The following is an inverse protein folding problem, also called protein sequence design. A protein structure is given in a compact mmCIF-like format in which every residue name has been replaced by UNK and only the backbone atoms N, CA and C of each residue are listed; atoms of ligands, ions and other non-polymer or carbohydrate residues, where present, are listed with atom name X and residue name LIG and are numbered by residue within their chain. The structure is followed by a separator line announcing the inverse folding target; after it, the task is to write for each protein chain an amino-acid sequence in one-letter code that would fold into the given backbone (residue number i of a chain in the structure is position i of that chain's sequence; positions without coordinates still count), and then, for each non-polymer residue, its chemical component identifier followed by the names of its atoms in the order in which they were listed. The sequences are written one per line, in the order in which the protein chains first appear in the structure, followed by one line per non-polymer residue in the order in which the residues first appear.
data_IF_124114689843
#
_entry.id   IF_124114689843
#
_cell.length_a   1.000
_cell.length_b   1.000
_cell.length_c   1.000
_cell.angle_alpha   90.00
_cell.angle_beta   90.00
_cell.angle_gamma   90.00
#
_symmetry.space_group_name_H-M   'P 1'
#
loop_
_entity.id
_entity.type
_entity.pdbx_description
1 polymer ?
#
# COMPACT_ATOMS: atom_id res chain seq x y z
N UNK A 1 11.35 54.74 -50.55
CA UNK A 1 12.61 53.97 -50.23
C UNK A 1 12.32 52.91 -49.78
N UNK A 2 11.71 51.75 -49.06
CA UNK A 2 12.02 50.97 -48.35
C UNK A 2 13.95 49.95 -48.03
N UNK A 3 14.55 50.40 -47.30
CA UNK A 3 14.86 49.53 -46.12
C UNK A 3 14.71 48.98 -45.13
N UNK A 4 14.53 47.41 -45.34
CA UNK A 4 14.51 46.36 -44.14
C UNK A 4 16.15 46.38 -43.82
N UNK A 5 16.02 46.05 -42.51
CA UNK A 5 17.08 45.67 -41.58
C UNK A 5 16.68 44.72 -40.39
N UNK A 6 16.91 43.10 -40.34
CA UNK A 6 16.70 42.57 -39.63
C UNK A 6 17.86 42.22 -38.31
N UNK A 7 17.08 42.38 -36.90
CA UNK A 7 17.76 42.71 -36.01
C UNK A 7 18.00 40.99 -35.77
N UNK A 8 19.48 40.43 -35.84
CA UNK A 8 19.72 39.02 -35.70
C UNK A 8 20.66 39.13 -34.09
N UNK A 9 20.17 37.94 -33.07
CA UNK A 9 20.65 38.43 -31.93
C UNK A 9 21.94 37.37 -32.19
N UNK A 10 22.79 38.58 -31.50
CA UNK A 10 24.69 38.28 -31.49
C UNK A 10 24.71 37.33 -30.43
N UNK A 11 24.94 36.22 -30.43
CA UNK A 11 25.09 35.63 -29.04
C UNK A 11 26.71 35.66 -28.97
N UNK A 12 27.68 36.02 -28.00
CA UNK A 12 29.03 36.22 -28.13
C UNK A 12 29.43 33.96 -28.06
N UNK A 13 30.55 34.38 -29.14
CA UNK A 13 31.33 32.92 -28.63
C UNK A 13 31.91 32.59 -27.68
N UNK A 14 32.00 33.63 -26.48
CA UNK A 14 32.60 33.39 -25.04
C UNK A 14 31.19 33.07 -24.49
N UNK A 15 29.78 33.35 -24.74
CA UNK A 15 29.04 32.90 -23.84
C UNK A 15 28.23 31.66 -24.24
N UNK A 16 29.10 30.87 -25.27
CA UNK A 16 28.85 29.58 -25.43
C UNK A 16 29.50 28.53 -25.46
N UNK A 17 30.84 29.17 -25.36
CA UNK A 17 31.75 28.62 -24.01
C UNK A 17 31.59 28.68 -23.02
N UNK A 18 31.41 29.58 -22.34
CA UNK A 18 30.71 29.31 -20.78
C UNK A 18 29.88 28.33 -20.14
N UNK A 19 28.63 28.30 -21.25
CA UNK A 19 27.38 27.29 -20.92
C UNK A 19 28.05 25.82 -21.20
N UNK A 20 29.24 25.62 -21.99
CA UNK A 20 29.53 23.98 -22.39
C UNK A 20 30.52 24.08 -21.22
N UNK A 21 31.20 24.97 -20.67
CA UNK A 21 31.57 24.24 -19.08
C UNK A 21 31.04 24.71 -18.20
N UNK A 22 29.86 24.90 -18.15
CA UNK A 22 28.95 24.71 -17.01
C UNK A 22 28.48 23.49 -17.28
N UNK A 23 27.86 23.14 -18.64
CA UNK A 23 27.21 22.19 -18.46
C UNK A 23 28.42 20.19 -18.86
N UNK A 24 29.50 20.83 -19.09
CA UNK A 24 30.46 19.77 -18.55
C UNK A 24 30.60 19.70 -17.32
N UNK A 25 30.55 20.80 -16.07
CA UNK A 25 31.19 20.83 -15.07
C UNK A 25 30.23 19.89 -14.09
N UNK A 26 28.54 20.15 -14.66
CA UNK A 26 27.53 19.14 -14.08
C UNK A 26 27.21 18.23 -14.59
N UNK A 27 27.68 18.02 -15.77
CA UNK A 27 27.60 15.80 -16.30
C UNK A 27 28.95 15.36 -15.55
N UNK A 28 30.31 15.93 -15.33
CA UNK A 28 31.22 15.61 -14.23
C UNK A 28 31.13 15.50 -12.55
N UNK A 29 30.14 16.37 -12.53
CA UNK A 29 29.82 16.28 -10.94
C UNK A 29 28.47 15.10 -10.81
N UNK A 30 27.64 14.89 -11.76
CA UNK A 30 26.41 13.76 -11.96
C UNK A 30 27.08 12.58 -12.20
N UNK A 31 28.20 12.86 -12.81
CA UNK A 31 29.14 11.29 -13.35
C UNK A 31 29.75 10.62 -11.84
N UNK A 32 30.33 12.07 -10.78
CA UNK A 32 30.54 11.42 -9.93
C UNK A 32 30.06 11.22 -8.58
N UNK A 33 28.80 11.84 -8.30
CA UNK A 33 27.98 11.39 -7.62
C UNK A 33 26.94 10.22 -8.17
N UNK A 34 26.61 9.78 -9.07
CA UNK A 34 26.81 8.55 -9.28
C UNK A 34 27.86 7.18 -9.48
N UNK A 35 28.88 7.55 -9.49
CA UNK A 35 30.03 6.51 -9.38
C UNK A 35 30.52 6.80 -7.71
N UNK A 36 30.14 7.42 -6.85
CA UNK A 36 29.99 7.62 -5.18
C UNK A 36 28.87 6.69 -4.96
N UNK A 37 27.97 6.80 -5.28
CA UNK A 37 26.17 6.09 -4.68
C UNK A 37 26.66 4.56 -5.41
N UNK A 38 27.51 3.85 -5.89
CA UNK A 38 27.40 2.53 -6.61
C UNK A 38 28.65 1.75 -5.52
N UNK A 39 29.46 2.47 -5.07
CA UNK A 39 30.94 1.62 -4.85
C UNK A 39 30.63 1.48 -2.81
N UNK A 40 29.89 1.50 -2.11
CA UNK A 40 29.47 1.07 -0.84
C UNK A 40 28.08 0.95 -1.00
N UNK A 41 27.30 0.10 -1.19
CA UNK A 41 26.61 -1.07 -0.72
C UNK A 41 27.26 -2.01 0.02
N UNK A 42 26.48 -1.57 1.84
CA UNK A 42 26.97 -2.81 2.44
C UNK A 42 26.72 -4.07 1.79
N UNK A 43 27.23 -4.92 1.80
CA UNK A 43 27.49 -6.20 1.05
C UNK A 43 26.50 -7.23 1.52
N UNK A 44 25.57 -7.91 0.76
CA UNK A 44 24.57 -8.68 1.37
C UNK A 44 24.68 -8.86 2.75
N UNK A 45 23.85 -8.34 3.84
CA UNK A 45 24.06 -9.40 5.04
C UNK A 45 23.43 -10.25 4.77
N UNK A 46 24.35 -11.82 5.09
CA UNK A 46 23.55 -13.04 5.06
C UNK A 46 23.17 -12.99 6.44
N UNK A 47 21.68 -12.83 6.25
CA UNK A 47 20.93 -13.34 7.19
C UNK A 47 20.97 -14.77 7.46
N UNK A 48 22.04 -15.43 8.20
CA UNK A 48 22.16 -16.99 8.04
C UNK A 48 20.89 -17.96 8.53
N UNK A 49 19.37 -17.17 9.07
CA UNK A 49 18.11 -17.48 9.60
C UNK A 49 17.33 -17.61 7.94
N UNK A 50 16.88 -18.65 7.87
CA UNK A 50 15.98 -18.99 7.25
C UNK A 50 14.06 -17.72 7.70
N UNK A 51 14.27 -16.98 6.93
CA UNK A 51 13.29 -15.95 6.78
C UNK A 51 11.93 -15.91 7.47
N UNK A 52 11.41 -15.78 8.85
CA UNK A 52 10.51 -16.69 9.60
C UNK A 52 9.55 -16.56 8.90
N UNK A 53 9.85 -14.85 8.10
CA UNK A 53 8.26 -14.66 7.12
C UNK A 53 8.23 -14.96 6.13
N UNK A 54 7.52 -15.91 5.23
CA UNK A 54 7.48 -16.04 4.06
C UNK A 54 7.25 -14.66 3.08
N UNK A 55 7.87 -14.21 2.33
CA UNK A 55 8.22 -13.30 1.36
C UNK A 55 6.65 -14.10 0.53
N UNK A 56 5.69 -13.10 0.37
CA UNK A 56 4.74 -13.75 -0.23
C UNK A 56 4.80 -12.71 -1.29
N UNK A 57 5.13 -13.10 -2.75
CA UNK A 57 4.98 -11.58 -3.78
C UNK A 57 3.62 -11.65 -4.52
N UNK A 58 3.34 -10.39 -3.91
CA UNK A 58 1.73 -9.59 -4.32
C UNK A 58 2.52 -8.83 -6.21
N UNK A 59 1.28 -9.02 -6.87
CA UNK A 59 1.33 -8.24 -8.08
C UNK A 59 1.68 -6.44 -8.28
N UNK A 60 2.57 -6.08 -8.54
CA UNK A 60 2.69 -4.50 -8.45
C UNK A 60 1.79 -3.68 -9.01
N UNK A 61 0.96 -4.18 -9.26
CA UNK A 61 -0.19 -3.31 -10.10
C UNK A 61 0.22 -3.36 -11.89
N UNK A 62 0.72 -4.17 -12.47
CA UNK A 62 0.39 -3.81 -13.43
C UNK A 62 -1.15 -4.80 -14.51
N UNK A 63 -1.60 -3.38 -14.84
CA UNK A 63 -2.98 -3.52 -15.97
C UNK A 63 -2.80 -4.68 -16.08
N UNK A 64 -3.40 -5.82 -15.66
CA UNK A 64 -4.14 -7.37 -16.22
C UNK A 64 -4.22 -7.13 -16.71
N UNK A 65 -4.10 -8.06 -17.94
CA UNK A 65 -4.76 -7.88 -19.69
C UNK A 65 -6.12 -8.49 -19.02
N UNK A 66 -6.86 -7.24 -19.76
CA UNK A 66 -8.29 -7.26 -20.03
C UNK A 66 -9.30 -8.51 -20.74
N UNK A 67 -8.08 -9.58 -21.71
CA UNK A 67 -8.78 -10.60 -22.30
C UNK A 67 -7.22 -10.93 -22.47
N UNK A 68 -7.23 -13.11 -22.95
CA UNK A 68 -6.72 -13.65 -23.09
C UNK A 68 -5.90 -13.28 -24.74
N UNK A 69 -5.31 -13.13 -25.08
CA UNK A 69 -4.49 -12.83 -26.10
C UNK A 69 -4.89 -13.77 -27.22
N UNK A 70 -4.78 -13.69 -28.64
CA UNK A 70 -5.16 -14.84 -29.69
C UNK A 70 -6.59 -15.59 -29.22
N UNK A 71 -7.35 -15.30 -28.33
CA UNK A 71 -8.70 -15.66 -28.42
C UNK A 71 -9.56 -14.87 -28.37
N UNK A 72 -10.80 -15.49 -29.07
CA UNK A 72 -12.19 -14.24 -29.09
C UNK A 72 -13.56 -15.27 -28.89
N UNK A 73 -14.57 -15.24 -28.60
CA UNK A 73 -15.38 -15.62 -28.49
C UNK A 73 -16.55 -15.47 -29.54
N UNK A 74 -17.52 -16.30 -30.34
CA UNK A 74 -18.16 -16.21 -31.13
C UNK A 74 -19.40 -16.87 -30.82
N UNK A 75 -20.45 -16.18 -31.06
CA UNK A 75 -22.22 -16.48 -31.75
C UNK A 75 -23.21 -16.41 -32.67
N UNK A 76 -22.91 -17.78 -33.27
CA UNK A 76 -23.80 -17.24 -34.29
C UNK A 76 -25.56 -16.77 -33.97
N UNK A 77 -25.64 -16.12 -35.44
CA UNK A 77 -27.36 -16.22 -35.37
C UNK A 77 -28.46 -17.08 -35.26
N UNK A 78 -29.04 -17.24 -34.03
CA UNK A 78 -30.17 -18.70 -34.09
C UNK A 78 -31.28 -18.63 -34.84
N UNK A 79 -31.42 -19.58 -36.07
CA UNK A 79 -32.50 -19.44 -37.22
C UNK A 79 -33.66 -20.49 -36.51
N UNK A 80 -34.62 -20.03 -35.83
CA UNK A 80 -35.66 -20.57 -34.82
C UNK A 80 -36.70 -21.33 -35.46
N UNK A 81 -36.71 -21.12 -37.15
CA UNK A 81 -38.21 -22.33 -37.62
C UNK A 81 -37.62 -23.39 -38.91
N UNK A 82 -38.22 -24.32 -38.54
CA UNK A 82 -38.21 -25.76 -39.60
C UNK A 82 -37.74 -25.58 -41.15
N UNK A 83 -36.34 -25.59 -41.33
CA UNK A 83 -35.83 -26.28 -42.46
C UNK A 83 -34.26 -26.06 -42.10
N UNK A 84 -33.38 -27.12 -42.05
CA UNK A 84 -32.18 -27.04 -41.40
C UNK A 84 -31.24 -26.90 -42.12
N UNK A 85 -31.53 -26.00 -43.71
CA UNK A 85 -31.01 -25.32 -45.36
C UNK A 85 -29.62 -23.92 -44.21
N UNK A 86 -30.19 -23.09 -43.30
CA UNK A 86 -30.10 -21.85 -42.80
C UNK A 86 -29.26 -22.03 -42.23
N UNK A 87 -29.35 -23.18 -41.05
CA UNK A 87 -28.47 -23.26 -40.21
C UNK A 87 -27.01 -24.08 -40.44
N UNK A 88 -27.07 -24.79 -41.61
CA UNK A 88 -26.42 -25.84 -41.95
C UNK A 88 -25.29 -24.76 -43.30
N UNK A 89 -25.91 -23.83 -43.36
CA UNK A 89 -25.35 -23.05 -44.15
C UNK A 89 -24.32 -21.77 -43.30
N UNK A 90 -25.12 -21.31 -42.20
CA UNK A 90 -24.38 -20.54 -41.09
C UNK A 90 -23.13 -21.31 -40.84
N UNK A 91 -23.16 -22.93 -40.73
CA UNK A 91 -22.20 -24.02 -40.29
C UNK A 91 -20.78 -23.50 -41.00
N UNK A 92 -21.50 -23.98 -41.98
CA UNK A 92 -20.53 -23.93 -43.77
C UNK A 92 -19.79 -22.88 -43.87
N UNK A 93 -20.51 -21.50 -43.50
CA UNK A 93 -19.81 -19.95 -43.68
C UNK A 93 -19.01 -19.52 -42.56
N UNK A 94 -19.00 -20.18 -41.25
CA UNK A 94 -18.36 -20.21 -40.26
C UNK A 94 -17.23 -20.67 -40.22
N UNK A 95 -17.39 -22.15 -41.06
CA UNK A 95 -16.00 -22.63 -41.43
C UNK A 95 -15.29 -22.73 -42.28
N UNK A 96 -15.99 -21.58 -43.21
CA UNK A 96 -15.30 -20.67 -44.59
C UNK A 96 -14.54 -19.78 -44.22
N UNK A 97 -15.23 -19.14 -42.91
CA UNK A 97 -14.79 -17.97 -42.35
C UNK A 97 -13.13 -18.34 -41.50
N UNK A 98 -13.80 -19.01 -40.65
CA UNK A 98 -12.58 -19.76 -39.67
C UNK A 98 -11.03 -20.25 -40.67
N UNK A 99 -10.93 -20.76 -41.69
CA UNK A 99 -10.40 -21.40 -42.91
C UNK A 99 -9.80 -19.88 -44.05
N UNK A 100 -10.31 -18.88 -44.07
CA UNK A 100 -9.55 -17.61 -44.24
C UNK A 100 -8.90 -16.80 -43.42
N UNK A 101 -9.07 -16.79 -42.67
CA UNK A 101 -8.88 -15.94 -41.22
C UNK A 101 -8.01 -16.88 -40.43
N UNK A 102 -7.73 -17.76 -40.66
CA UNK A 102 -6.26 -18.86 -40.14
C UNK A 102 -7.14 -19.22 -38.83
N UNK A 103 -8.57 -18.88 -38.34
CA UNK A 103 -8.83 -19.17 -36.61
C UNK A 103 -9.16 -20.79 -36.68
N UNK A 104 -8.90 -20.98 -35.87
CA UNK A 104 -9.07 -22.62 -35.11
C UNK A 104 -10.41 -22.66 -33.94
N UNK A 105 -11.38 -23.39 -34.21
CA UNK A 105 -12.75 -23.60 -32.97
C UNK A 105 -11.66 -24.59 -32.39
N UNK A 106 -11.65 -23.94 -31.20
CA UNK A 106 -11.22 -24.45 -30.15
C UNK A 106 -12.24 -25.54 -29.10
N UNK A 107 -13.12 -24.87 -28.78
CA UNK A 107 -14.42 -25.20 -28.09
C UNK A 107 -15.98 -24.28 -28.30
N UNK A 108 -17.00 -25.05 -28.39
CA UNK A 108 -18.44 -25.20 -28.26
C UNK A 108 -19.14 -25.15 -26.84
N UNK A 109 -19.09 -23.38 -26.29
CA UNK A 109 -19.98 -24.11 -24.85
C UNK A 109 -20.91 -23.50 -24.64
N UNK A 110 -22.16 -24.55 -24.63
CA UNK A 110 -23.54 -24.17 -24.34
C UNK A 110 -23.49 -22.67 -23.45
N UNK A 111 -24.71 -21.62 -23.82
CA UNK A 111 -25.47 -20.78 -23.02
C UNK A 111 -26.74 -20.49 -23.18
N UNK A 112 -27.25 -21.26 -23.74
CA UNK A 112 -28.63 -22.00 -23.50
C UNK A 112 -28.93 -23.45 -23.97
N UNK A 113 -30.33 -23.48 -23.75
CA UNK A 113 -30.85 -24.50 -24.75
C UNK A 113 -30.77 -24.52 -26.58
N UNK A 114 -30.63 -23.90 -26.82
CA UNK A 114 -30.60 -23.66 -28.13
C UNK A 114 -29.60 -22.46 -28.88
N UNK A 115 -28.75 -22.45 -28.16
CA UNK A 115 -27.33 -21.50 -28.57
C UNK A 115 -25.99 -22.39 -27.84
N UNK A 116 -25.04 -22.04 -28.56
CA UNK A 116 -23.20 -21.97 -28.44
C UNK A 116 -22.93 -20.95 -28.67
N UNK A 117 -21.45 -20.50 -27.41
CA UNK A 117 -20.64 -19.28 -28.06
C UNK A 117 -19.28 -20.51 -28.42
N UNK A 118 -18.82 -20.13 -29.42
CA UNK A 118 -17.57 -20.66 -30.04
C UNK A 118 -16.47 -20.14 -29.20
N UNK A 119 -15.36 -20.81 -28.55
CA UNK A 119 -14.53 -20.07 -28.32
C UNK A 119 -13.16 -20.63 -29.74
N UNK A 120 -12.24 -19.45 -30.07
CA UNK A 120 -11.53 -19.42 -31.30
C UNK A 120 -10.63 -18.92 -30.99
N UNK A 121 -9.04 -19.55 -31.53
CA UNK A 121 -7.74 -19.30 -31.39
C UNK A 121 -7.80 -18.57 -32.83
N UNK A 122 -6.90 -17.06 -32.92
CA UNK A 122 -6.58 -16.56 -33.95
C UNK A 122 -5.25 -16.82 -34.66
N UNK A 123 -4.66 -16.43 -35.30
CA UNK A 123 -3.40 -16.44 -35.88
C UNK A 123 -2.50 -15.72 -35.49
N UNK A 124 -1.33 -15.75 -34.98
CA UNK A 124 -0.42 -14.63 -33.77
C UNK A 124 -0.14 -13.27 -35.47
N UNK A 125 -0.59 -12.85 -36.36
CA UNK A 125 -0.42 -12.24 -37.02
C UNK A 125 -1.94 -11.09 -36.90
N UNK A 126 -2.91 -11.58 -36.28
CA UNK A 126 -3.95 -10.90 -35.87
C UNK A 126 -4.34 -10.49 -34.85
N UNK A 127 -4.88 -9.24 -34.39
CA UNK A 127 -5.35 -9.19 -33.08
C UNK A 127 -6.36 -8.92 -32.73
N UNK A 128 -6.93 -9.37 -31.22
CA UNK A 128 -8.17 -9.35 -30.81
C UNK A 128 -8.65 -8.44 -31.23
N UNK A 129 -8.67 -7.35 -31.50
CA UNK A 129 -9.81 -6.71 -31.87
C UNK A 129 -9.87 -6.37 -32.94
N UNK A 130 -9.31 -6.99 -34.50
CA UNK A 130 -8.87 -6.81 -35.93
C UNK A 130 -10.48 -7.93 -35.62
N UNK A 131 -9.85 -9.16 -35.48
CA UNK A 131 -10.76 -10.45 -35.19
C UNK A 131 -12.14 -10.21 -35.00
N UNK A 132 -12.52 -9.40 -34.06
CA UNK A 132 -13.40 -9.16 -33.48
C UNK A 132 -14.64 -8.49 -34.48
N UNK A 133 -13.92 -7.41 -35.10
CA UNK A 133 -14.72 -6.58 -35.69
C UNK A 133 -14.62 -7.41 -37.27
N UNK A 134 -13.85 -8.58 -37.89
CA UNK A 134 -14.13 -9.63 -38.79
C UNK A 134 -14.72 -10.43 -38.74
N UNK A 135 -15.14 -11.03 -37.50
CA UNK A 135 -16.38 -11.77 -37.15
C UNK A 135 -17.48 -10.96 -37.35
N UNK A 136 -17.86 -10.22 -36.60
CA UNK A 136 -19.00 -8.93 -36.38
C UNK A 136 -19.61 -8.22 -37.59
N UNK A 137 -18.61 -8.48 -38.68
CA UNK A 137 -18.82 -7.99 -40.36
C UNK A 137 -19.85 -8.82 -40.42
N UNK A 138 -20.04 -10.32 -40.33
CA UNK A 138 -20.30 -11.09 -40.95
C UNK A 138 -22.08 -11.71 -40.81
N UNK A 139 -22.47 -11.60 -41.53
CA UNK A 139 -24.15 -11.69 -41.51
C UNK A 139 -24.69 -12.94 -40.74
N UNK A 140 -24.15 -14.20 -40.69
CA UNK A 140 -24.54 -15.06 -40.06
C UNK A 140 -23.64 -15.15 -38.36
N UNK A 141 -22.83 -14.09 -38.04
CA UNK A 141 -22.63 -13.67 -36.64
C UNK A 141 -23.44 -12.75 -35.94
N UNK A 142 -23.53 -12.63 -34.51
CA UNK A 142 -24.80 -12.52 -34.03
C UNK A 142 -23.59 -11.74 -32.68
N UNK A 143 -22.58 -11.85 -32.50
CA UNK A 143 -21.95 -11.39 -32.05
C UNK A 143 -20.53 -12.01 -32.03
N UNK A 144 -19.74 -10.97 -31.94
CA UNK A 144 -18.33 -11.51 -31.66
C UNK A 144 -17.82 -10.64 -30.37
N UNK A 145 -16.69 -10.87 -29.57
CA UNK A 145 -16.18 -10.40 -28.25
C UNK A 145 -14.70 -11.17 -28.07
N UNK A 146 -13.68 -10.32 -27.18
CA UNK A 146 -12.73 -10.83 -26.50
C UNK A 146 -13.05 -11.84 -25.73
N UNK A 147 -12.15 -12.79 -25.28
CA UNK A 147 -12.33 -14.09 -24.52
C UNK A 147 -11.68 -13.02 -23.13
N UNK A 148 -12.86 -12.12 -22.39
CA UNK A 148 -12.33 -11.49 -21.46
C UNK A 148 -11.81 -12.29 -20.28
N UNK A 149 -10.76 -11.77 -19.86
CA UNK A 149 -9.94 -12.25 -18.49
C UNK A 149 -11.04 -11.46 -17.20
N UNK A 150 -11.17 -12.24 -16.20
CA UNK A 150 -11.72 -12.07 -14.63
C UNK A 150 -10.89 -12.39 -13.85
N UNK A 151 -10.92 -11.56 -13.33
CA UNK A 151 -9.94 -11.13 -12.26
C UNK A 151 -10.66 -11.39 -10.37
N UNK A 152 -10.27 -11.58 -9.62
CA UNK A 152 -11.42 -11.55 -8.24
C UNK A 152 -11.12 -9.90 -7.86
N UNK A 153 -11.82 -9.38 -7.52
CA UNK A 153 -12.13 -8.02 -7.12
C UNK A 153 -10.92 -7.84 -5.73
N UNK A 154 -10.59 -6.49 -6.54
CA UNK A 154 -9.23 -6.47 -5.28
C UNK A 154 -10.53 -6.02 -3.64
N UNK A 155 -9.02 -6.23 -3.01
CA UNK A 155 -9.62 -6.04 -1.25
C UNK A 155 -9.44 -4.52 -1.09
N UNK A 156 -10.38 -4.36 -1.04
CA UNK A 156 -10.24 -2.53 -0.80
C UNK A 156 -11.41 -2.32 0.68
N UNK A 157 -10.90 -1.66 1.39
CA UNK A 157 -11.95 -1.67 2.55
C UNK A 157 -12.78 -0.43 2.07
N UNK A 158 -13.97 -0.43 2.94
CA UNK A 158 -15.40 0.36 2.74
C UNK A 158 -15.26 1.99 3.64
N UNK A 159 -14.18 1.78 3.90
CA UNK A 159 -13.67 3.19 5.05
C UNK A 159 -13.80 4.69 3.84
N UNK A 160 -14.71 5.34 5.15
CA UNK A 160 -14.53 6.64 3.91
C UNK A 160 -13.49 7.33 3.74
N UNK A 161 -12.85 7.54 4.17
CA UNK A 161 -11.18 8.33 3.90
C UNK A 161 -10.69 7.11 2.67
N UNK A 162 -10.85 5.93 2.80
CA UNK A 162 -10.22 5.13 1.54
C UNK A 162 -11.24 5.35 0.46
N UNK A 163 -12.40 5.61 0.29
CA UNK A 163 -13.31 5.41 -0.82
C UNK A 163 -13.00 6.86 -1.00
N UNK A 164 -12.94 7.87 -0.68
CA UNK A 164 -12.42 9.18 -1.18
C UNK A 164 -11.24 9.41 -1.69
N UNK A 165 -9.90 8.36 -1.69
CA UNK A 165 -9.03 8.14 -2.48
C UNK A 165 -7.77 9.47 -1.84
N UNK A 166 -8.11 9.75 -0.30
CA UNK A 166 -7.35 10.05 0.74
C UNK A 166 -6.55 9.72 1.10
N UNK A 167 -6.27 8.46 1.52
CA UNK A 167 -5.18 7.41 1.96
C UNK A 167 -4.07 6.96 1.25
N UNK A 168 -3.24 8.23 0.46
CA UNK A 168 -2.74 7.97 -0.47
C UNK A 168 -1.25 7.13 -0.38
N UNK A 169 -1.16 7.03 1.01
CA UNK A 169 0.07 6.02 1.19
C UNK A 169 -0.31 4.80 1.11
N UNK A 170 -1.08 4.44 1.44
CA UNK A 170 -1.82 3.05 0.71
C UNK A 170 -2.25 2.73 -0.64
N UNK A 171 -3.01 3.53 -0.82
CA UNK A 171 -2.98 3.41 -2.75
C UNK A 171 -3.22 4.72 -3.33
N UNK A 172 -2.30 5.04 -3.91
CA UNK A 172 -2.07 6.37 -4.89
C UNK A 172 -2.71 6.23 -6.19
N UNK A 173 -3.78 6.87 -6.16
CA UNK A 173 -4.20 6.89 -7.68
C UNK A 173 -3.80 7.82 -8.76
N UNK A 174 -3.37 9.42 -7.93
CA UNK A 174 -2.64 10.17 -8.83
C UNK A 174 -4.19 11.14 -8.22
N UNK A 175 -5.06 11.11 -7.07
CA UNK A 175 -5.93 11.55 -6.58
C UNK A 175 -4.90 13.47 -6.44
N UNK A 176 -5.26 14.08 -7.33
CA UNK A 176 -4.61 15.63 -6.67
C UNK A 176 -5.13 16.48 -5.25
N UNK A 177 -6.78 16.00 -4.97
CA UNK A 177 -7.68 16.30 -4.10
C UNK A 177 -7.13 16.03 -2.90
N UNK A 178 -6.59 15.00 -2.81
CA UNK A 178 -5.92 14.23 -1.52
C UNK A 178 -4.50 14.93 -1.05
N UNK A 179 -4.10 15.38 -1.91
CA UNK A 179 -2.48 16.25 -1.65
C UNK A 179 -2.39 17.69 -1.89
N UNK A 180 -3.80 18.24 -1.93
CA UNK A 180 -4.01 19.79 -2.21
C UNK A 180 -3.07 20.92 -1.20
N UNK A 181 -3.05 19.97 -0.10
CA UNK A 181 -2.75 20.73 1.15
C UNK A 181 -0.99 20.39 1.55
N UNK A 182 -0.43 19.84 0.47
CA UNK A 182 1.41 19.74 -0.10
C UNK A 182 1.16 20.30 -1.70
N UNK A 183 2.00 20.51 -1.46
CA UNK A 183 3.22 21.01 -3.06
C UNK A 183 3.43 20.17 -3.39
N UNK A 184 2.85 19.07 -3.69
CA UNK A 184 3.72 18.01 -4.74
C UNK A 184 2.21 17.13 -5.27
N UNK A 185 2.55 17.44 -6.67
CA UNK A 185 1.77 16.38 -7.92
C UNK A 185 1.59 14.81 -7.27
N UNK A 186 0.64 14.04 -6.73
CA UNK A 186 0.82 12.63 -6.58
C UNK A 186 1.26 12.10 -7.65
N UNK A 187 2.17 11.09 -7.71
CA UNK A 187 2.85 10.09 -8.63
C UNK A 187 1.52 8.71 -7.99
N UNK A 188 1.14 8.16 -9.38
CA UNK A 188 -0.07 6.98 -9.29
C UNK A 188 1.40 5.97 -9.10
N UNK A 189 0.47 4.92 -8.17
CA UNK A 189 1.66 3.83 -7.28
C UNK A 189 2.97 4.08 -6.63
N UNK A 190 2.98 5.50 -6.75
CA UNK A 190 4.04 5.79 -5.41
C UNK A 190 3.38 5.74 -4.00
N UNK A 191 3.03 4.58 -3.37
CA UNK A 191 2.40 4.11 -2.32
C UNK A 191 3.45 2.18 -1.65
N UNK A 192 2.68 2.09 -1.05
CA UNK A 192 3.02 0.64 -0.20
C UNK A 192 1.85 -0.52 -0.75
N UNK A 193 1.18 -0.38 -1.95
CA UNK A 193 0.41 -1.09 -2.51
C UNK A 193 -0.39 -1.86 -1.45
N UNK A 194 -0.74 -1.40 -0.74
CA UNK A 194 -1.59 -1.80 0.35
C UNK A 194 -2.87 -3.07 0.37
N UNK A 195 -3.84 -2.64 -1.06
CA UNK A 195 -5.12 -3.29 -1.53
C UNK A 195 -4.65 -4.65 -2.32
N UNK A 196 -2.99 -4.78 -2.69
CA UNK A 196 -2.87 -6.07 -3.56
C UNK A 196 -1.72 -6.89 -1.98
N UNK A 197 -1.44 -6.11 -1.14
CA UNK A 197 -1.16 -7.29 0.16
C UNK A 197 -2.62 -6.94 1.07
N UNK A 198 -3.44 -7.20 1.16
CA UNK A 198 -4.86 -6.59 1.19
C UNK A 198 -5.55 -8.34 1.05
N UNK A 199 -5.26 -8.69 -0.53
CA UNK A 199 -5.69 -9.51 -0.92
C UNK A 199 -4.91 -10.65 -0.03
N UNK A 200 -3.81 -10.86 0.19
CA UNK A 200 -3.34 -11.86 0.96
C UNK A 200 -3.46 -11.70 2.27
N UNK A 201 -3.20 -10.98 3.19
CA UNK A 201 -3.68 -10.49 4.49
C UNK A 201 -4.06 -9.06 4.85
N UNK A 202 -5.25 -9.52 5.51
CA UNK A 202 -5.62 -8.29 6.11
C UNK A 202 -5.43 -8.49 7.75
N UNK A 203 -5.32 -9.08 8.46
CA UNK A 203 -5.43 -9.77 10.16
C UNK A 203 -4.03 -10.59 10.39
N UNK A 204 -4.03 -9.40 11.27
CA UNK A 204 -2.66 -9.54 12.16
C UNK A 204 -3.04 -9.69 13.90
N UNK A 205 -4.29 -10.41 14.02
CA UNK A 205 -4.83 -9.89 15.32
C UNK A 205 -3.58 -11.39 16.39
N UNK A 206 -2.58 -11.67 15.73
CA UNK A 206 -1.84 -13.01 16.81
C UNK A 206 -0.84 -12.10 16.70
N UNK A 207 -0.33 -10.57 16.70
CA UNK A 207 0.85 -9.62 17.15
C UNK A 207 0.45 -8.31 17.69
N UNK A 208 0.89 -8.50 18.34
CA UNK A 208 1.16 -7.43 19.48
C UNK A 208 2.25 -6.63 19.19
N UNK A 209 1.81 -4.98 18.67
CA UNK A 209 2.67 -4.06 18.59
C UNK A 209 2.56 -3.06 19.53
N UNK A 210 3.90 -2.70 19.83
CA UNK A 210 3.64 -1.60 21.35
C UNK A 210 3.92 -0.30 20.03
N UNK A 211 3.17 0.69 20.59
CA UNK A 211 3.30 2.26 20.24
C UNK A 211 4.02 2.84 21.33
N UNK A 212 5.20 3.37 21.59
CA UNK A 212 5.88 3.76 22.57
C UNK A 212 5.52 5.69 22.12
N UNK A 213 4.84 6.47 22.46
CA UNK A 213 4.87 7.40 21.94
C UNK A 213 4.39 8.42 23.11
N UNK A 214 3.09 9.38 22.73
CA UNK A 214 2.31 10.31 23.77
C UNK A 214 1.00 9.79 24.00
N UNK A 215 1.02 8.14 24.43
CA UNK A 215 -0.45 7.38 24.27
C UNK A 215 -1.15 7.05 23.31
N UNK A 216 -2.67 7.30 23.33
CA UNK A 216 -2.95 6.44 22.10
C UNK A 216 -4.69 6.50 23.10
N UNK A 217 -5.38 7.44 22.24
CA UNK A 217 -7.15 7.39 22.49
C UNK A 217 -7.98 6.08 22.48
N UNK A 218 -7.71 5.23 23.19
CA UNK A 218 -8.24 3.51 23.64
C UNK A 218 -9.88 3.59 22.70
N UNK A 219 -10.43 4.58 23.50
CA UNK A 219 -11.82 4.65 22.77
C UNK A 219 -12.48 5.54 21.70
N UNK A 220 -10.59 5.25 20.67
CA UNK A 220 -11.66 5.82 19.50
C UNK A 220 -11.62 5.07 18.71
N UNK A 221 -13.40 5.19 17.97
CA UNK A 221 -13.84 4.25 17.05
C UNK A 221 -13.46 3.37 15.94
N UNK A 222 -12.34 3.77 15.16
CA UNK A 222 -11.63 2.84 14.48
C UNK A 222 -10.58 2.14 15.42
N UNK A 223 -10.06 2.42 16.49
CA UNK A 223 -9.17 1.90 17.02
C UNK A 223 -9.46 1.14 18.17
N UNK A 224 -10.76 1.49 18.92
CA UNK A 224 -10.89 0.36 20.50
C UNK A 224 -11.07 -1.01 19.85
N UNK A 225 -11.25 -1.76 18.67
CA UNK A 225 -11.34 -2.78 18.60
C UNK A 225 -10.16 -3.68 18.29
N UNK A 226 -8.91 -2.66 18.07
CA UNK A 226 -7.52 -3.47 18.21
C UNK A 226 -6.73 -3.23 18.79
N UNK A 227 -7.39 -2.27 19.73
CA UNK A 227 -6.89 -2.30 21.25
C UNK A 227 -6.09 -3.59 22.03
N UNK A 228 -4.65 -3.15 22.30
CA UNK A 228 -4.09 -4.65 23.00
C UNK A 228 -5.01 -4.56 24.77
N UNK A 229 -5.21 -5.70 25.00
CA UNK A 229 -6.13 -5.60 26.20
C UNK A 229 -5.19 -6.77 27.42
N UNK A 230 -4.73 -5.92 28.58
CA UNK A 230 -4.33 -6.71 29.93
C UNK A 230 -6.08 -7.31 30.38
N UNK A 231 -6.66 -8.73 30.19
CA UNK A 231 -8.07 -9.29 30.37
C UNK A 231 -7.66 -9.52 32.02
N UNK A 232 -5.94 -9.23 32.70
CA UNK A 232 -6.86 -9.59 34.09
C UNK A 232 -6.68 -8.59 34.78
N UNK A 233 -6.34 -6.45 34.15
CA UNK A 233 -6.65 -6.08 34.81
C UNK A 233 -8.18 -5.34 34.13
N UNK A 234 -8.50 -5.34 33.22
CA UNK A 234 -9.53 -5.10 32.36
C UNK A 234 -10.35 -5.56 33.40
N UNK A 235 -11.29 -7.21 34.17
CA UNK A 235 -11.65 -7.54 34.75
C UNK A 235 -10.99 -8.03 36.51
N UNK A 236 -10.40 -7.08 36.77
CA UNK A 236 -9.60 -6.93 38.12
C UNK A 236 -10.62 -5.63 38.78
N UNK A 237 -9.95 -5.36 40.32
CA UNK A 237 -10.43 -4.37 41.27
C UNK A 237 -9.83 -2.93 40.42
N UNK A 238 -10.21 -1.92 40.74
CA UNK A 238 -9.58 -0.58 40.46
C UNK A 238 -8.67 -0.42 41.20
N UNK A 239 -7.43 -0.04 40.90
CA UNK A 239 -6.22 0.60 41.80
C UNK A 239 -5.76 -0.55 42.33
N UNK A 240 -5.90 -1.45 41.67
CA UNK A 240 -5.19 -2.75 42.70
C UNK A 240 -4.17 -3.58 40.65
N UNK A 241 -3.31 -4.34 41.19
CA UNK A 241 -2.46 -4.88 40.08
C UNK A 241 -2.67 -6.22 40.19
N UNK A 242 -3.88 -6.86 39.43
CA UNK A 242 -4.38 -7.95 39.51
C UNK A 242 -3.61 -9.43 39.37
N UNK A 243 -2.55 -8.62 37.97
CA UNK A 243 -1.86 -10.05 37.11
C UNK A 243 -0.21 -9.91 38.38
N UNK A 244 -0.47 -9.09 39.22
CA UNK A 244 1.17 -8.69 39.65
C UNK A 244 2.18 -8.30 38.86
N UNK A 245 2.03 -7.69 37.78
CA UNK A 245 3.00 -7.60 36.90
C UNK A 245 3.92 -5.77 37.26
N UNK A 246 2.91 -5.26 37.99
CA UNK A 246 3.71 -3.78 38.51
C UNK A 246 3.18 -2.70 38.88
N UNK A 247 2.16 -3.14 37.62
CA UNK A 247 1.38 -2.01 36.74
C UNK A 247 0.77 -1.82 37.01
N UNK A 248 -0.37 -0.76 38.34
CA UNK A 248 -1.95 -0.79 38.72
C UNK A 248 -2.20 -0.44 37.09
N UNK A 249 -4.02 -1.43 37.03
CA UNK A 249 -4.78 -0.50 36.16
C UNK A 249 -4.46 -0.76 34.64
N UNK A 250 -3.62 -1.57 33.88
CA UNK A 250 -2.40 -1.45 32.88
C UNK A 250 -3.52 -2.13 31.71
N UNK A 251 -4.99 -1.66 31.59
CA UNK A 251 -5.81 -2.61 30.71
C UNK A 251 -5.37 -2.51 29.63
N UNK A 252 -4.96 -0.96 28.51
CA UNK A 252 -4.54 -1.26 27.32
C UNK A 252 -2.92 -0.89 27.19
N UNK A 253 -2.52 -0.96 27.92
CA UNK A 253 -0.94 -0.48 28.47
C UNK A 253 -1.08 0.22 29.96
N UNK A 254 0.28 1.19 29.29
CA UNK A 254 0.95 1.89 31.15
C UNK A 254 1.74 3.28 30.43
N UNK A 255 0.89 4.36 31.23
CA UNK A 255 1.54 5.66 31.57
C UNK A 255 3.05 5.66 32.08
N UNK A 256 4.36 6.03 31.60
CA UNK A 256 5.59 5.81 32.29
C UNK A 256 5.96 7.32 32.61
N UNK A 257 5.14 8.27 31.64
CA UNK A 257 5.18 9.83 31.89
C UNK A 257 4.62 10.22 33.44
N UNK A 258 3.48 9.86 33.52
CA UNK A 258 2.60 9.63 34.87
C UNK A 258 2.62 8.75 35.78
N UNK A 259 3.34 7.49 35.52
CA UNK A 259 3.13 6.57 36.20
C UNK A 259 2.35 6.00 37.05
N UNK A 260 1.22 5.59 35.75
CA UNK A 260 -0.09 5.35 36.19
C UNK A 260 -0.84 4.63 34.81
N UNK A 261 -1.81 3.89 34.75
CA UNK A 261 -3.04 3.47 34.11
C UNK A 261 -3.12 3.69 32.89
N UNK A 262 -3.34 5.13 33.24
CA UNK A 262 -4.29 6.23 32.45
C UNK A 262 -3.62 6.37 30.84
N UNK A 263 -3.78 5.91 29.92
CA UNK A 263 -3.02 5.77 28.88
C UNK A 263 -3.31 7.17 27.64
N UNK A 264 -4.26 8.11 28.41
CA UNK A 264 -4.76 9.09 27.24
C UNK A 264 -5.80 10.23 28.48
N UNK A 265 -4.89 11.43 28.62
CA UNK A 265 -4.98 12.69 29.06
C UNK A 265 -6.46 13.51 28.02
N UNK A 266 -6.59 13.66 27.05
CA UNK A 266 -7.04 14.60 26.17
C UNK A 266 -6.46 15.70 26.38
N UNK A 267 -5.19 15.91 26.17
CA UNK A 267 -4.74 16.99 26.24
C UNK A 267 -4.96 17.55 24.55
N UNK A 268 -4.78 18.70 24.16
CA UNK A 268 -4.83 18.81 22.95
C UNK A 268 -3.56 19.10 22.17
N UNK A 269 -2.51 19.37 22.97
CA UNK A 269 -1.09 19.87 23.04
C UNK A 269 -0.41 18.81 22.62
N UNK A 270 -0.81 17.79 23.36
CA UNK A 270 0.18 16.18 24.09
C UNK A 270 -0.05 15.51 23.74
N UNK A 271 -1.54 14.39 23.55
CA UNK A 271 -1.70 12.92 23.35
C UNK A 271 -2.43 12.84 21.87
N UNK A 272 -2.24 13.54 20.59
CA UNK A 272 -2.74 13.02 19.31
C UNK A 272 -1.77 12.26 18.54
N UNK A 273 0.03 12.48 18.98
CA UNK A 273 0.75 11.94 18.04
C UNK A 273 0.76 10.44 18.04
N UNK A 274 0.62 9.91 19.01
CA UNK A 274 0.89 8.14 19.21
C UNK A 274 -0.27 7.67 18.74
N UNK A 275 -1.74 8.19 19.19
CA UNK A 275 -3.34 8.15 18.60
C UNK A 275 -3.37 7.89 16.82
N UNK A 276 -2.87 8.88 16.39
CA UNK A 276 -2.33 8.82 14.95
C UNK A 276 -1.46 8.11 14.23
N UNK A 277 -0.33 7.72 15.26
CA UNK A 277 0.80 6.37 14.95
C UNK A 277 -0.23 5.27 14.98
N UNK A 278 -1.02 4.95 15.76
CA UNK A 278 -1.81 3.79 16.20
C UNK A 278 -2.78 3.83 14.81
N UNK A 279 -3.52 4.79 14.43
CA UNK A 279 -4.32 4.82 13.20
C UNK A 279 -3.84 4.46 11.80
N UNK A 280 -2.61 4.84 11.57
CA UNK A 280 -1.62 4.20 10.52
C UNK A 280 -1.13 2.48 10.72
N UNK A 281 -1.03 2.04 11.89
CA UNK A 281 -0.99 0.99 11.98
C UNK A 281 -2.05 -0.27 11.99
N UNK A 282 -2.68 0.16 12.53
CA UNK A 282 -3.85 -0.46 12.57
C UNK A 282 -5.10 0.11 13.31
N UNK A 283 -5.32 1.27 12.62
CA UNK A 283 -7.47 1.53 12.01
C UNK A 283 -7.86 0.69 11.48
N UNK A 284 -9.44 -0.12 12.37
CA UNK A 284 -9.87 -0.92 11.93
C UNK A 284 -10.45 -0.77 10.43
N UNK A 285 -10.54 -1.80 9.62
CA UNK A 285 -10.28 -1.64 8.29
C UNK A 285 -12.01 -2.07 7.92
N UNK A 286 -12.02 -1.82 7.12
CA UNK A 286 -13.31 -2.47 6.29
C UNK A 286 -15.08 -2.25 6.95
N UNK A 287 -15.43 -1.39 8.42
CA UNK A 287 -16.30 -1.41 8.98
C UNK A 287 -17.19 -0.31 8.63
N UNK A 288 -17.02 0.56 7.92
CA UNK A 288 -17.56 1.57 7.48
C UNK A 288 -18.92 1.38 7.43
N UNK A 289 -20.00 1.84 8.07
CA UNK A 289 -21.76 1.43 8.20
C UNK A 289 -22.53 2.97 7.68
N UNK A 290 -23.50 2.97 6.64
CA UNK A 290 -24.09 4.21 7.04
C UNK A 290 -24.67 4.78 7.99
N UNK A 291 -24.56 6.31 8.19
CA UNK A 291 -24.85 6.98 9.65
C UNK A 291 -23.65 6.31 10.86
N UNK A 292 -22.93 6.18 10.88
CA UNK A 292 -21.59 5.13 11.44
C UNK A 292 -21.29 6.43 11.73
N UNK A 293 -20.47 6.21 13.42
CA UNK A 293 -19.19 6.91 13.96
C UNK A 293 -18.12 6.50 13.41
N UNK A 294 -17.68 5.04 13.25
CA UNK A 294 -16.44 4.30 13.01
C UNK A 294 -16.39 4.26 11.48
N UNK A 295 -14.88 3.09 10.73
CA UNK A 295 -14.76 3.43 9.40
C UNK A 295 -14.55 4.75 8.54
N UNK A 296 -13.64 5.80 9.58
CA UNK A 296 -12.98 6.53 8.81
C UNK A 296 -11.54 6.34 8.03
N UNK A 297 -10.83 5.88 8.32
CA UNK A 297 -9.49 5.10 7.89
C UNK A 297 -8.92 3.78 7.83
N UNK A 298 -7.99 2.91 7.12
CA UNK A 298 -7.75 2.04 7.25
C UNK A 298 -6.62 1.66 7.82
N UNK A 299 -5.75 1.42 9.00
CA UNK A 299 -4.71 0.97 8.76
C UNK A 299 -4.22 -0.32 7.83
N UNK A 300 -2.47 -0.48 7.90
CA UNK A 300 -2.01 -0.96 7.28
C UNK A 300 -2.33 -2.98 7.59
N UNK A 301 -2.65 -2.98 8.90
CA UNK A 301 -3.07 -4.10 9.74
C UNK A 301 -4.23 -4.49 9.97
N UNK A 302 -5.48 -4.62 9.43
CA UNK A 302 -6.99 -4.13 9.53
C UNK A 302 -7.71 -4.93 10.78
N UNK A 303 -6.67 -6.28 11.39
CA UNK A 303 -7.19 -6.60 12.50
C UNK A 303 -5.58 -6.52 13.27
N UNK A 304 -5.42 -6.36 14.68
CA UNK A 304 -4.31 -6.36 14.97
C UNK A 304 -4.72 -6.17 16.93
N UNK A 305 -3.20 -6.08 17.38
CA UNK A 305 -3.49 -5.77 18.72
C UNK A 305 -2.57 -4.62 19.14
N UNK A 306 -2.57 -3.33 19.65
CA UNK A 306 -2.17 -2.09 19.41
C UNK A 306 -1.82 -2.00 21.31
N UNK A 307 -0.95 -2.24 21.52
CA UNK A 307 -0.58 -1.55 22.62
C UNK A 307 -0.14 -0.76 23.47
N UNK A 308 -0.27 0.73 24.09
CA UNK A 308 0.31 1.46 24.43
C UNK A 308 1.24 1.77 25.50
N UNK A 309 2.25 2.95 25.12
CA UNK A 309 3.36 3.02 26.07
C UNK A 309 3.62 4.10 26.15
N UNK A 310 2.92 5.04 26.98
CA UNK A 310 2.73 6.41 27.35
C UNK A 310 4.28 6.77 27.59
N UNK A 311 5.18 7.61 27.24
CA UNK A 311 6.31 8.14 27.88
C UNK A 311 6.31 9.75 27.40
N UNK A 312 5.89 10.08 26.86
CA UNK A 312 6.32 11.75 26.07
C UNK A 312 4.95 12.43 26.72
N UNK A 313 5.00 13.43 27.06
CA UNK A 313 3.79 14.71 27.47
C UNK A 313 4.48 16.40 27.36
N UNK A 314 3.80 16.88 27.82
CA UNK A 314 3.55 18.21 27.50
C UNK A 314 5.69 19.34 27.53
N UNK A 315 6.26 18.16 27.83
CA UNK A 315 7.69 18.75 27.30
C UNK A 315 8.36 17.99 26.67
N UNK A 316 8.00 16.92 25.97
CA UNK A 316 9.15 15.52 25.75
C UNK A 316 8.50 13.98 27.00
N UNK A 317 9.68 13.32 26.86
CA UNK A 317 9.94 12.40 27.83
C UNK A 317 11.23 12.00 27.98
N UNK A 318 11.54 11.35 29.31
CA UNK A 318 13.07 11.17 29.63
C UNK A 318 13.17 9.63 29.30
N UNK A 319 14.40 9.67 28.78
CA UNK A 319 15.27 7.94 28.62
C UNK A 319 14.91 6.74 29.25
N UNK A 320 14.55 7.37 30.67
CA UNK A 320 14.74 6.42 31.57
C UNK A 320 13.20 5.59 31.66
N UNK A 321 12.25 6.61 30.95
CA UNK A 321 10.85 5.99 30.97
C UNK A 321 10.77 5.36 29.46
N UNK A 322 11.55 5.84 28.54
CA UNK A 322 11.69 5.21 26.85
C UNK A 322 11.61 3.68 27.16
N UNK A 323 13.00 3.48 28.67
CA UNK A 323 13.26 2.19 28.88
C UNK A 323 12.85 1.05 29.62
N UNK A 324 12.07 1.98 30.29
CA UNK A 324 10.70 1.07 31.00
C UNK A 324 9.56 0.73 30.30
N UNK A 325 9.18 0.95 28.96
CA UNK A 325 8.27 1.31 28.15
C UNK A 325 8.76 0.31 27.30
N UNK A 326 9.73 -0.34 26.43
CA UNK A 326 10.74 -1.38 26.13
C UNK A 326 10.57 -2.36 26.86
N UNK A 327 10.98 -2.10 28.29
CA UNK A 327 10.93 -3.13 29.04
C UNK A 327 9.69 -4.03 29.71
N UNK A 328 8.60 -3.17 29.76
CA UNK A 328 7.03 -3.22 29.81
C UNK A 328 6.58 -4.17 28.30
N UNK A 329 6.97 -3.52 27.43
CA UNK A 329 6.33 -4.35 25.79
C UNK A 329 6.80 -5.56 25.67
N UNK A 330 8.38 -5.55 26.09
CA UNK A 330 9.05 -7.06 26.03
C UNK A 330 8.34 -8.20 26.83
N UNK A 331 7.88 -7.40 28.58
CA UNK A 331 7.21 -8.72 29.21
C UNK A 331 5.64 -8.49 29.27
N UNK A 332 5.26 -8.03 28.42
CA UNK A 332 3.78 -8.24 27.73
C UNK A 332 3.62 -8.80 26.69
N UNK A 333 4.35 -9.12 25.47
CA UNK A 333 4.77 -10.33 25.10
C UNK A 333 4.61 -9.22 23.16
N UNK A 334 5.05 -7.62 22.98
CA UNK A 334 5.02 -7.37 21.99
C UNK A 334 6.17 -7.86 21.37
N UNK A 335 6.40 -7.83 19.86
CA UNK A 335 7.18 -8.35 19.25
C UNK A 335 7.75 -7.33 18.72
N UNK A 336 7.34 -5.94 18.15
CA UNK A 336 7.33 -5.02 17.46
C UNK A 336 7.02 -3.60 18.28
N UNK A 337 8.22 -3.03 18.10
CA UNK A 337 7.78 -1.79 18.73
C UNK A 337 7.67 -0.65 17.19
N UNK A 338 6.97 0.67 17.61
CA UNK A 338 6.81 1.79 16.96
C UNK A 338 7.52 3.12 17.63
N UNK A 339 8.50 3.59 17.18
CA UNK A 339 8.73 4.60 18.21
C UNK A 339 9.47 5.82 17.27
N UNK A 340 8.34 6.23 16.64
CA UNK A 340 8.00 7.82 15.95
C UNK A 340 8.33 9.04 16.74
N UNK A 341 9.84 8.79 17.34
CA UNK A 341 10.31 9.90 18.50
C UNK A 341 11.53 9.76 18.15
N UNK A 342 12.16 10.98 18.80
CA UNK A 342 14.09 11.11 18.84
C UNK A 342 14.19 12.13 19.37
N UNK A 343 15.44 12.69 19.44
CA UNK A 343 16.14 14.01 20.16
C UNK A 343 17.05 13.71 21.21
N UNK A 344 17.92 14.66 21.98
CA UNK A 344 18.72 14.30 22.61
C UNK A 344 20.10 13.99 22.32
N UNK A 345 20.90 12.84 22.75
CA UNK A 345 22.06 12.54 22.39
C UNK A 345 22.04 11.04 22.47
N UNK A 346 22.96 10.47 22.12
CA UNK A 346 23.78 8.86 21.77
C UNK A 346 23.51 8.65 23.93
N UNK A 347 22.53 7.52 23.85
CA UNK A 347 22.50 6.79 25.29
C UNK A 347 22.50 5.64 25.01
N UNK A 348 23.73 4.99 26.16
CA UNK A 348 24.21 4.07 25.85
C UNK A 348 23.32 2.98 26.88
N UNK A 349 22.40 3.14 28.06
CA UNK A 349 21.48 2.63 28.34
C UNK A 349 19.98 2.32 27.83
N UNK A 350 19.50 3.18 26.23
CA UNK A 350 18.86 3.24 25.39
C UNK A 350 19.45 2.16 24.43
N UNK A 351 20.28 2.29 23.67
CA UNK A 351 21.07 1.34 23.12
C UNK A 351 20.95 -0.31 23.73
N UNK A 352 21.82 -0.29 25.04
CA UNK A 352 21.46 -1.58 25.36
C UNK A 352 19.92 -2.10 25.76
N UNK A 353 18.99 -0.79 26.26
CA UNK A 353 17.61 -1.25 26.28
C UNK A 353 17.07 -2.44 24.96
N UNK A 354 17.25 -1.33 23.69
CA UNK A 354 16.86 -1.55 22.71
C UNK A 354 17.36 -2.84 21.89
N UNK A 355 19.17 -3.59 22.22
CA UNK A 355 19.78 -4.61 21.91
C UNK A 355 19.32 -5.95 22.57
N UNK A 356 18.60 -5.24 24.00
CA UNK A 356 18.17 -6.58 24.57
C UNK A 356 16.68 -6.79 24.77
N UNK A 357 16.13 -6.19 24.30
CA UNK A 357 14.33 -6.00 24.37
C UNK A 357 14.45 -7.32 23.59
N UNK A 358 15.00 -7.87 22.10
CA UNK A 358 14.64 -9.17 21.65
C UNK A 358 13.48 -8.31 20.82
N UNK A 359 12.35 -7.67 20.28
CA UNK A 359 11.64 -6.81 19.40
C UNK A 359 12.46 -6.14 18.00
N UNK A 360 11.52 -5.94 17.22
CA UNK A 360 11.80 -5.43 16.12
C UNK A 360 11.36 -4.20 16.09
N UNK A 361 12.60 -3.25 16.42
CA UNK A 361 12.41 -1.76 17.08
C UNK A 361 12.39 -0.94 16.02
N UNK A 362 11.48 -0.21 15.31
CA UNK A 362 10.88 0.61 14.26
C UNK A 362 11.31 2.14 14.30
N UNK A 363 12.35 2.84 14.02
CA UNK A 363 12.57 4.32 14.64
C UNK A 363 12.34 5.28 13.11
N UNK A 364 11.66 6.52 13.53
CA UNK A 364 11.98 7.72 12.64
C UNK A 364 13.11 8.12 12.43
N UNK A 365 13.42 8.73 11.39
CA UNK A 365 14.68 9.03 10.99
C UNK A 365 14.90 10.37 11.31
N UNK A 366 13.85 11.08 11.97
CA UNK A 366 14.18 12.76 12.14
C UNK A 366 13.98 13.08 11.31
N UNK A 367 13.29 14.68 10.67
CA UNK A 367 12.38 15.68 10.37
C UNK A 367 13.24 16.89 9.73
N UNK A 368 14.33 17.07 10.26
CA UNK A 368 15.42 18.54 9.93
C UNK A 368 15.85 18.10 8.34
N UNK A 369 15.73 17.23 7.37
CA UNK A 369 16.03 16.93 6.71
C UNK A 369 17.36 16.88 5.90
N UNK A 370 18.37 16.40 7.02
CA UNK A 370 20.01 16.36 6.87
C UNK A 370 20.62 14.86 6.66
N UNK A 371 21.83 15.08 6.84
CA UNK A 371 22.76 13.46 6.71
C UNK A 371 22.57 13.33 7.77
N UNK A 372 21.73 12.08 8.16
CA UNK A 372 22.75 11.34 9.76
C UNK A 372 23.58 10.81 9.93
N UNK A 373 24.51 10.47 8.75
CA UNK A 373 25.47 9.90 8.95
C UNK A 373 26.65 10.95 9.83
N UNK A 374 26.55 12.46 9.05
CA UNK A 374 27.19 13.35 9.71
C UNK A 374 26.59 14.17 10.75
N UNK A 375 25.09 14.09 11.40
CA UNK A 375 24.29 14.76 12.52
C UNK A 375 23.11 13.90 12.66
N UNK A 376 23.87 12.86 13.35
CA UNK A 376 22.90 11.76 13.71
C UNK A 376 21.88 12.20 14.69
N UNK A 377 20.60 11.83 14.05
CA UNK A 377 18.82 11.65 14.92
C UNK A 377 19.00 10.58 15.49
N UNK A 378 18.80 10.19 17.65
CA UNK A 378 18.80 9.55 18.04
C UNK A 378 17.32 9.72 18.61
#
# INVERSE_FOLDING_TARGET
MRLIYKGGIHVSRSAIWRRALLLGIIAVLLAAFAASAAAELPGKVQIDSADPFKVIPVSRGQKEPTWAEGEILVRLKTYMSAADADAQAAAEDFRSLNAVLGAEVVEAIPVSAAADVYKLKIPATMSVAEAVIRYESSPFVRYAEPNYLWYPDATYPNDRFFTYEWLYNMHNTGNQAATERWFHAPLPGADINAPEAWDVRTDASDVIVCVIDQGIQSYHPDLAPNMWVNEAELHGEPGVDDDGNGFVDDVYGYDFYYDDGTIYHDDPNDDYHGTHCAGIIGARGNDAVAGGFHGGVAGVAWNVQIMSCKFLGPGGGQSDNAIKALNYAKKMGATITSNSWGGGGYSKSLEEAIANSGMLFIAAAGNEGVDNDIMPHY
#
